data_IF_901243167414
#
_entry.id   IF_901243167414
#
_cell.length_a   1.000
_cell.length_b   1.000
_cell.length_c   1.000
_cell.angle_alpha   90.00
_cell.angle_beta   90.00
_cell.angle_gamma   90.00
#
_symmetry.space_group_name_H-M   'P 1'
#
loop_
_entity.id
_entity.type
_entity.pdbx_description
1 polymer ?
#
# COMPACT_ATOMS: atom_id res chain seq x y z
N UNK A 1 -11.37 29.46 21.33
CA UNK A 1 -10.52 28.24 21.71
C UNK A 1 -11.24 26.96 21.96
N UNK A 2 -11.46 25.45 21.29
CA UNK A 2 -12.04 24.84 21.46
C UNK A 2 -10.94 23.72 21.22
N UNK A 3 -10.56 23.42 21.86
CA UNK A 3 -9.18 21.97 21.46
C UNK A 3 -10.11 20.84 22.35
N UNK A 4 -10.90 20.05 21.15
CA UNK A 4 -11.25 18.83 21.46
C UNK A 4 -10.29 17.86 21.33
N UNK A 5 -9.69 17.74 22.76
CA UNK A 5 -9.04 16.41 23.09
C UNK A 5 -9.72 15.34 22.63
N UNK A 6 -8.97 14.94 20.96
CA UNK A 6 -9.61 13.97 20.36
C UNK A 6 -8.44 12.78 21.41
N UNK A 7 -8.91 11.71 21.89
CA UNK A 7 -7.95 10.78 22.04
C UNK A 7 -7.32 10.28 20.65
N UNK A 8 -5.84 9.64 21.12
CA UNK A 8 -5.05 9.63 20.23
C UNK A 8 -5.54 8.12 19.61
N UNK A 9 -6.03 7.98 18.41
CA UNK A 9 -6.09 7.15 17.89
C UNK A 9 -5.30 6.08 17.44
N UNK A 10 -5.54 4.85 17.65
CA UNK A 10 -3.97 3.62 17.50
C UNK A 10 -3.05 4.17 16.40
N UNK A 11 -3.53 4.42 15.16
CA UNK A 11 -2.78 5.09 13.65
C UNK A 11 -2.24 6.89 14.18
N UNK A 12 -2.45 6.91 15.34
CA UNK A 12 -1.78 8.22 15.70
C UNK A 12 -0.74 8.14 16.45
N UNK A 13 -0.64 6.32 17.17
CA UNK A 13 0.96 6.09 17.61
C UNK A 13 1.73 6.16 16.91
N UNK A 14 3.15 7.34 17.48
CA UNK A 14 4.34 7.34 16.94
C UNK A 14 4.97 6.63 15.75
N UNK A 15 4.74 5.16 15.86
CA UNK A 15 5.53 4.36 14.91
C UNK A 15 4.85 3.95 14.12
N UNK A 16 3.56 3.74 14.79
CA UNK A 16 1.92 3.54 13.08
C UNK A 16 1.94 4.52 11.77
N UNK A 17 1.69 6.20 13.17
CA UNK A 17 1.75 7.03 12.21
C UNK A 17 2.88 7.50 11.11
N UNK A 18 4.27 7.18 11.65
CA UNK A 18 5.59 7.17 11.02
C UNK A 18 5.86 6.09 9.69
N UNK A 19 5.35 4.76 9.98
CA UNK A 19 4.64 4.08 9.39
C UNK A 19 4.12 4.26 7.95
N UNK A 20 3.00 4.95 8.19
CA UNK A 20 1.88 5.45 7.42
C UNK A 20 2.41 6.72 6.70
N UNK A 21 3.12 7.67 7.24
CA UNK A 21 4.32 8.96 6.71
C UNK A 21 4.53 8.26 5.47
N UNK A 22 5.91 7.02 5.81
CA UNK A 22 7.07 6.55 4.59
C UNK A 22 6.39 5.81 4.03
N UNK A 23 4.79 5.26 4.03
CA UNK A 23 4.06 4.03 3.42
C UNK A 23 3.69 5.11 2.01
N UNK A 24 2.98 6.43 2.49
CA UNK A 24 2.18 7.71 1.30
C UNK A 24 4.17 8.19 0.86
N UNK A 25 5.01 8.29 1.14
CA UNK A 25 6.36 8.72 0.22
C UNK A 25 6.32 7.66 -0.67
N UNK A 26 6.61 6.08 -0.28
CA UNK A 26 6.78 5.55 -1.22
C UNK A 26 5.44 5.33 -2.47
N UNK A 27 4.64 5.08 -2.26
CA UNK A 27 3.56 5.46 -2.72
C UNK A 27 4.11 6.63 -4.21
N UNK A 28 4.39 7.75 -3.56
CA UNK A 28 4.80 9.26 -4.18
C UNK A 28 6.08 8.65 -5.01
N UNK A 29 6.76 8.15 -4.47
CA UNK A 29 7.94 7.60 -5.10
C UNK A 29 7.84 6.73 -6.55
N UNK A 30 7.26 6.05 -5.93
CA UNK A 30 6.52 5.33 -7.43
C UNK A 30 5.69 5.84 -8.62
N UNK A 31 4.89 6.87 -8.26
CA UNK A 31 4.30 7.31 -8.72
C UNK A 31 4.68 8.04 -9.92
N UNK A 32 6.19 8.77 -8.91
CA UNK A 32 6.82 9.44 -9.80
C UNK A 32 8.17 8.58 -10.39
N UNK A 33 8.50 7.39 -10.68
CA UNK A 33 9.29 6.27 -11.02
C UNK A 33 8.80 6.39 -12.22
N UNK A 34 7.43 6.09 -12.07
CA UNK A 34 6.20 5.47 -13.50
C UNK A 34 6.23 6.39 -14.27
N UNK A 35 5.91 7.34 -13.91
CA UNK A 35 6.10 8.54 -14.67
C UNK A 35 7.32 8.70 -15.72
N UNK A 36 8.23 9.01 -14.61
CA UNK A 36 9.68 9.32 -15.85
C UNK A 36 10.34 8.07 -16.45
N UNK A 37 10.15 6.52 -16.17
CA UNK A 37 11.11 5.42 -16.51
C UNK A 37 10.07 4.55 -16.93
N UNK A 38 9.93 4.17 -18.46
CA UNK A 38 8.68 3.15 -19.10
C UNK A 38 9.49 1.99 -18.64
N UNK A 39 8.87 0.81 -18.23
CA UNK A 39 8.76 -0.66 -17.93
C UNK A 39 10.12 -1.22 -17.18
N UNK A 40 10.02 -0.23 -16.35
CA UNK A 40 10.52 -0.69 -15.22
C UNK A 40 9.54 -1.44 -14.36
N UNK A 41 10.10 -2.37 -13.70
CA UNK A 41 9.36 -3.43 -12.76
C UNK A 41 9.94 -2.76 -11.72
N UNK A 42 9.21 -2.42 -10.89
CA UNK A 42 9.76 -2.14 -9.20
C UNK A 42 9.10 -2.16 -8.67
N UNK A 43 9.07 -3.17 -7.20
CA UNK A 43 8.35 -2.75 -6.02
C UNK A 43 8.32 -2.35 -4.65
N UNK A 44 7.97 -1.49 -4.43
CA UNK A 44 7.87 -0.53 -3.30
C UNK A 44 7.55 -1.48 -1.94
N UNK A 45 8.25 -0.55 -0.71
CA UNK A 45 7.88 -1.65 0.77
C UNK A 45 8.33 -0.40 1.75
N UNK A 46 6.93 -0.09 2.52
CA UNK A 46 7.57 1.04 3.67
C UNK A 46 7.98 0.28 4.51
N UNK A 47 8.59 1.13 5.80
CA UNK A 47 9.19 0.79 6.58
C UNK A 47 9.13 1.89 8.12
N UNK A 48 9.52 1.63 8.71
CA UNK A 48 9.62 2.70 10.28
C UNK A 48 10.60 3.32 9.79
N UNK A 49 12.14 3.53 8.93
CA UNK A 49 12.92 4.29 8.48
C UNK A 49 13.16 4.57 7.10
N UNK A 50 11.94 5.11 6.48
CA UNK A 50 12.17 5.24 5.18
C UNK A 50 11.25 4.16 4.74
N UNK A 51 11.62 4.02 3.20
CA UNK A 51 11.28 2.46 2.09
C UNK A 51 12.43 2.09 1.64
N UNK A 52 11.76 0.86 0.73
CA UNK A 52 12.60 -0.03 -0.29
C UNK A 52 12.16 0.16 -1.50
N UNK A 53 12.88 0.26 -2.38
CA UNK A 53 12.58 -0.24 -3.97
C UNK A 53 13.44 -1.13 -4.63
N UNK A 54 12.57 -2.34 -4.32
CA UNK A 54 12.86 -3.07 -5.36
C UNK A 54 13.15 -3.23 -6.82
N UNK A 55 14.01 -3.75 -8.11
CA UNK A 55 14.35 -3.65 -9.00
C UNK A 55 14.88 -2.61 -9.67
N UNK A 56 15.32 -2.78 -10.61
CA UNK A 56 16.46 -1.90 -11.62
C UNK A 56 16.31 -0.35 -12.05
N UNK A 57 16.66 0.22 -11.25
CA UNK A 57 16.85 1.84 -11.27
C UNK A 57 18.09 2.44 -10.99
N UNK A 58 17.91 4.04 -11.97
CA UNK A 58 19.09 4.31 -11.34
C UNK A 58 19.12 5.35 -9.93
N UNK A 59 20.19 4.81 -9.48
CA UNK A 59 19.79 5.45 -7.57
C UNK A 59 19.83 7.12 -7.30
N UNK A 60 20.12 7.50 -8.31
CA UNK A 60 19.92 9.25 -8.56
C UNK A 60 18.48 9.43 -8.97
N UNK A 61 18.08 8.62 -9.97
CA UNK A 61 16.53 8.25 -10.43
C UNK A 61 15.74 8.48 -9.35
N UNK A 62 15.71 6.87 -8.31
CA UNK A 62 15.46 7.03 -7.11
C UNK A 62 15.46 8.47 -6.25
N UNK A 63 16.48 8.91 -5.89
CA UNK A 63 16.61 10.25 -4.96
C UNK A 63 16.09 11.57 -5.38
N UNK A 64 15.83 11.34 -6.90
CA UNK A 64 14.87 12.69 -7.30
C UNK A 64 13.64 12.44 -7.81
N UNK A 65 13.03 11.10 -7.83
CA UNK A 65 11.88 10.71 -7.79
C UNK A 65 11.43 10.78 -6.00
N UNK A 66 11.83 10.31 -5.05
CA UNK A 66 11.95 10.54 -4.13
C UNK A 66 11.42 11.53 -3.21
N UNK A 67 12.55 12.95 -3.66
CA UNK A 67 12.34 14.38 -3.49
C UNK A 67 11.13 14.85 -3.73
N UNK A 68 10.77 14.73 -5.30
CA UNK A 68 9.81 14.95 -5.88
C UNK A 68 8.61 14.65 -5.53
N UNK A 69 8.44 13.46 -5.13
CA UNK A 69 7.05 12.61 -4.66
C UNK A 69 6.82 13.34 -2.89
N UNK A 70 7.65 13.37 -1.98
CA UNK A 70 7.59 14.41 -0.85
C UNK A 70 7.70 15.92 -0.88
N UNK A 71 8.27 16.72 -1.90
CA UNK A 71 7.64 17.49 -2.33
C UNK A 71 6.11 18.39 -3.16
N UNK A 72 5.77 17.14 -3.95
CA UNK A 72 4.11 16.77 -3.89
C UNK A 72 3.26 16.75 -3.14
N UNK A 73 3.77 15.77 -2.32
CA UNK A 73 2.30 15.42 -1.06
C UNK A 73 3.10 16.72 -0.15
N UNK A 74 3.94 17.11 0.42
CA UNK A 74 3.89 18.42 1.14
C UNK A 74 3.16 20.04 -0.05
N UNK A 75 2.76 19.75 -0.95
CA UNK A 75 2.04 20.92 -1.37
C UNK A 75 0.51 20.25 -1.76
N UNK A 76 0.04 19.44 -1.05
CA UNK A 76 -1.43 18.89 -0.84
C UNK A 76 -1.90 17.60 -1.85
N UNK A 77 -0.93 17.54 -2.89
CA UNK A 77 -1.48 16.02 -3.25
C UNK A 77 -1.45 14.92 -3.21
N UNK A 78 -2.51 14.54 -2.18
CA UNK A 78 -3.12 13.52 -1.18
C UNK A 78 -3.27 12.10 -2.54
N UNK A 79 -3.73 12.19 -3.58
CA UNK A 79 -3.69 10.90 -4.37
C UNK A 79 -2.36 10.04 -4.75
N UNK A 80 -1.38 11.12 -4.58
CA UNK A 80 -0.49 10.10 -4.48
C UNK A 80 0.32 9.80 -3.17
N UNK A 81 -0.88 9.71 -2.27
CA UNK A 81 -0.47 8.76 -1.39
C UNK A 81 -1.17 7.51 -1.46
N UNK A 82 -1.83 7.07 -2.58
CA UNK A 82 -2.76 5.61 -2.85
C UNK A 82 -1.94 5.56 -4.24
N UNK A 83 -1.50 3.84 -4.14
CA UNK A 83 -1.47 3.25 -5.23
C UNK A 83 -2.01 2.46 -5.62
N UNK A 84 -2.48 2.42 -7.03
CA UNK A 84 -3.07 1.06 -7.72
C UNK A 84 -2.43 -0.69 -7.46
N UNK A 85 -1.35 -0.79 -7.41
CA UNK A 85 -0.42 -1.58 -7.48
C UNK A 85 0.10 -1.76 -5.88
N UNK A 86 -0.36 -1.23 -4.43
CA UNK A 86 -0.46 -1.56 -3.31
C UNK A 86 -0.59 -2.76 -3.54
N UNK A 87 0.26 -3.70 -1.98
CA UNK A 87 0.04 -4.58 -1.86
C UNK A 87 -1.19 -4.86 -0.63
N UNK A 88 -1.61 -3.40 -0.22
CA UNK A 88 -3.08 -4.26 0.48
C UNK A 88 -4.21 -4.49 0.16
N UNK A 89 -3.58 -3.85 -0.81
CA UNK A 89 -5.58 -4.42 -2.19
C UNK A 89 -5.10 -5.55 -2.24
N UNK A 90 -4.29 -6.15 -2.27
CA UNK A 90 -4.41 -7.66 -2.50
C UNK A 90 -5.14 -8.60 -1.13
N UNK A 91 -4.63 -8.23 0.25
CA UNK A 91 -5.10 -8.34 1.17
C UNK A 91 -6.69 -8.05 1.48
N UNK A 92 -7.39 -6.97 0.74
CA UNK A 92 -8.60 -6.38 0.90
C UNK A 92 -8.89 -7.51 -0.23
N UNK A 93 -8.55 -7.82 -1.38
CA UNK A 93 -8.95 -8.80 -2.04
C UNK A 93 -9.37 -10.03 -2.14
N UNK A 94 -8.46 -10.36 -1.09
CA UNK A 94 -8.06 -11.78 -0.22
C UNK A 94 -9.11 -12.09 0.67
N UNK A 95 -9.75 -11.01 1.19
CA UNK A 95 -10.70 -11.12 2.45
C UNK A 95 -11.51 -11.05 2.24
N UNK A 96 -12.11 -10.00 1.26
CA UNK A 96 -13.73 -10.54 0.42
C UNK A 96 -14.20 -11.11 -0.05
N UNK A 97 -12.81 -12.00 -1.63
CA UNK A 97 -13.35 -12.85 -1.89
C UNK A 97 -13.29 -14.09 -1.02
N UNK A 98 -12.50 -14.68 -0.18
CA UNK A 98 -12.64 -15.63 0.71
C UNK A 98 -14.03 -15.52 2.18
N UNK A 99 -14.26 -14.06 2.25
CA UNK A 99 -15.27 -13.76 3.01
C UNK A 99 -16.63 -14.16 1.85
N UNK A 100 -16.91 -13.90 0.53
CA UNK A 100 -17.52 -14.61 0.23
C UNK A 100 -18.10 -16.12 -0.13
N UNK A 101 -16.56 -16.74 -0.77
CA UNK A 101 -16.44 -18.07 -0.74
C UNK A 101 -17.17 -18.64 0.72
N UNK A 102 -16.97 -18.16 2.24
CA UNK A 102 -17.42 -19.02 3.00
C UNK A 102 -18.59 -18.49 3.32
N UNK A 103 -19.32 -17.93 3.24
CA UNK A 103 -20.92 -17.53 2.73
C UNK A 103 -21.37 -18.41 2.07
N UNK A 104 -20.70 -18.51 0.84
CA UNK A 104 -21.44 -19.68 -0.01
C UNK A 104 -21.39 -20.98 0.03
N UNK A 105 -20.89 -21.26 1.33
CA UNK A 105 -20.48 -22.62 1.73
C UNK A 105 -20.99 -22.99 2.60
N UNK A 106 -21.64 -21.62 3.91
CA UNK A 106 -22.65 -21.97 4.41
C UNK A 106 -24.20 -22.60 4.44
N UNK A 107 -24.16 -23.19 5.33
CA UNK A 107 -25.79 -24.32 5.64
C UNK A 107 -25.46 -25.62 5.91
N UNK A 108 -26.66 -26.54 6.18
CA UNK A 108 -25.90 -27.73 6.15
C UNK A 108 -26.28 -28.76 5.32
N UNK A 109 -25.02 -29.78 5.54
CA UNK A 109 -23.85 -29.95 4.15
C UNK A 109 -24.12 -31.44 4.32
N UNK A 110 -24.99 -32.01 2.69
CA UNK A 110 -24.96 -33.23 2.81
C UNK A 110 -23.82 -34.06 2.03
N UNK A 111 -22.77 -34.55 2.51
CA UNK A 111 -21.36 -34.95 1.19
C UNK A 111 -20.70 -34.55 0.46
N UNK A 112 -20.16 -34.61 -0.24
CA UNK A 112 -19.04 -34.40 -1.15
C UNK A 112 -19.61 -33.77 -2.16
N UNK A 113 -21.16 -34.43 -3.25
CA UNK A 113 -21.91 -33.96 -4.27
C UNK A 113 -22.41 -32.54 -3.90
N UNK A 114 -22.70 -32.21 -2.41
CA UNK A 114 -23.40 -30.74 -2.40
C UNK A 114 -22.08 -29.76 -2.40
N UNK A 115 -20.95 -30.03 -2.28
CA UNK A 115 -20.12 -29.40 -2.31
C UNK A 115 -19.83 -28.65 -3.43
N UNK A 116 -19.44 -29.95 -4.38
CA UNK A 116 -19.52 -29.90 -6.02
C UNK A 116 -20.43 -28.87 -6.20
N UNK A 117 -21.88 -28.93 -6.61
CA UNK A 117 -22.62 -28.35 -7.22
C UNK A 117 -22.47 -26.90 -6.21
N UNK A 118 -22.25 -26.31 -5.58
CA UNK A 118 -22.32 -25.17 -5.06
C UNK A 118 -21.03 -24.21 -5.47
N UNK A 119 -20.18 -24.70 -5.96
CA UNK A 119 -19.02 -24.30 -6.59
C UNK A 119 -19.29 -23.00 -7.39
N UNK A 120 -19.46 -22.99 -8.59
CA UNK A 120 -20.28 -22.23 -9.41
C UNK A 120 -20.87 -20.40 -8.44
N UNK A 121 -21.35 -21.03 -7.21
CA UNK A 121 -21.88 -20.31 -6.25
C UNK A 121 -20.93 -19.53 -5.41
N UNK A 122 -19.84 -20.17 -5.51
CA UNK A 122 -18.22 -19.97 -4.35
C UNK A 122 -18.07 -19.11 -5.72
N UNK A 123 -17.72 -19.46 -6.64
CA UNK A 123 -16.60 -18.83 -7.91
C UNK A 123 -17.59 -16.93 -7.57
N UNK A 124 -18.61 -17.15 -8.51
CA UNK A 124 -19.32 -15.94 -7.94
C UNK A 124 -19.19 -15.03 -6.79
N UNK A 125 -19.47 -15.65 -5.88
CA UNK A 125 -19.35 -15.04 -4.70
C UNK A 125 -18.13 -14.03 -4.67
N UNK A 126 -16.74 -15.14 -4.57
CA UNK A 126 -15.23 -14.72 -4.73
C UNK A 126 -15.19 -13.45 -5.69
N UNK A 127 -16.04 -13.78 -7.06
CA UNK A 127 -15.59 -12.80 -7.48
C UNK A 127 -15.99 -11.43 -7.31
N UNK A 128 -16.94 -11.75 -7.04
CA UNK A 128 -18.09 -10.46 -6.06
C UNK A 128 -17.10 -9.24 -5.36
N UNK A 129 -16.32 -10.31 -4.29
CA UNK A 129 -15.92 -9.89 -3.37
C UNK A 129 -14.37 -9.09 -4.09
N UNK A 130 -13.73 -9.61 -5.38
CA UNK A 130 -12.77 -8.98 -5.77
C UNK A 130 -13.08 -7.73 -6.70
N UNK A 131 -13.91 -7.88 -7.09
CA UNK A 131 -14.88 -6.52 -7.87
C UNK A 131 -15.11 -5.57 -6.77
N UNK A 132 -15.66 -6.05 -5.36
CA UNK A 132 -15.92 -4.59 -4.40
C UNK A 132 -14.39 -4.27 -3.65
N UNK A 133 -13.32 -5.46 -3.84
CA UNK A 133 -12.15 -5.13 -3.23
C UNK A 133 -11.54 -3.59 -4.26
N UNK A 134 -11.73 -3.07 -5.03
CA UNK A 134 -10.85 -2.66 -5.83
C UNK A 134 -11.34 -0.94 -5.42
N UNK A 135 -12.31 -0.38 -5.12
CA UNK A 135 -12.99 0.92 -4.35
C UNK A 135 -12.22 0.79 -3.25
N UNK A 136 -12.38 -0.41 -2.49
CA UNK A 136 -12.63 -0.65 -0.92
C UNK A 136 -10.73 -0.52 -0.95
N UNK A 137 -10.00 -1.29 -1.40
CA UNK A 137 -8.22 -1.24 -1.23
C UNK A 137 -7.69 0.31 -1.44
N UNK A 138 -8.52 1.03 -1.88
CA UNK A 138 -8.22 2.42 -1.93
C UNK A 138 -8.67 3.18 -1.00
N UNK A 139 -9.80 3.27 -0.09
CA UNK A 139 -10.38 3.27 0.97
C UNK A 139 -9.13 3.40 1.79
N UNK A 140 -8.86 1.72 2.17
CA UNK A 140 -8.50 1.34 3.06
C UNK A 140 -6.85 1.87 3.51
N UNK A 141 -6.59 2.02 2.00
CA UNK A 141 -4.46 2.63 1.62
C UNK A 141 -5.29 4.25 2.51
N UNK A 142 -5.84 4.53 2.05
CA UNK A 142 -6.13 6.52 2.39
C UNK A 142 -6.64 6.60 4.10
N UNK A 143 -7.01 5.87 4.66
CA UNK A 143 -7.69 5.89 5.79
C UNK A 143 -6.64 4.60 6.84
N UNK A 144 -5.80 3.72 6.41
CA UNK A 144 -5.26 3.01 7.42
C UNK A 144 -3.92 3.10 7.27
N UNK A 145 -3.71 2.57 5.67
CA UNK A 145 -2.05 2.24 5.59
C UNK A 145 -1.48 3.44 5.05
N UNK A 146 -2.00 4.67 4.89
CA UNK A 146 -1.37 5.69 4.39
C UNK A 146 -1.63 7.15 5.05
N UNK A 147 -0.76 8.25 5.18
CA UNK A 147 -0.73 9.65 5.88
C UNK A 147 -0.50 10.31 5.10
N UNK A 148 -1.00 11.02 4.12
CA UNK A 148 -1.02 12.01 2.93
C UNK A 148 -0.19 13.13 3.45
N UNK A 149 -0.36 14.02 4.85
CA UNK A 149 0.24 14.74 5.69
C UNK A 149 1.51 14.29 6.49
N UNK A 150 2.86 14.40 5.41
CA UNK A 150 4.20 14.47 5.83
C UNK A 150 4.70 14.76 6.95
N UNK A 151 3.85 15.96 7.43
CA UNK A 151 4.78 16.81 8.38
C UNK A 151 6.15 16.85 8.20
N UNK A 152 6.99 17.09 9.19
CA UNK A 152 8.40 17.45 9.30
C UNK A 152 9.16 16.06 8.80
N UNK A 153 8.68 14.88 7.99
CA UNK A 153 9.10 13.91 6.96
C UNK A 153 10.41 14.39 6.36
N UNK A 154 11.59 13.88 6.00
CA UNK A 154 12.50 14.42 5.54
C UNK A 154 13.54 13.33 5.01
N UNK A 155 14.07 13.13 3.72
CA UNK A 155 14.91 12.19 3.36
C UNK A 155 16.23 12.47 3.58
N UNK A 156 16.97 11.38 4.35
CA UNK A 156 18.45 11.58 4.97
C UNK A 156 19.59 11.30 3.74
N UNK A 157 18.63 9.83 2.49
CA UNK A 157 19.49 9.52 1.52
C UNK A 157 19.12 8.22 0.83
N UNK A 158 19.92 7.91 0.23
CA UNK A 158 19.63 6.30 -0.53
C UNK A 158 20.55 5.74 -0.20
N UNK A 159 20.80 4.24 -0.21
CA UNK A 159 21.81 3.56 -0.12
C UNK A 159 21.19 2.86 -1.33
N UNK A 160 22.03 2.01 -2.38
CA UNK A 160 21.78 1.20 -2.91
C UNK A 160 22.67 -0.23 -2.37
N UNK A 161 21.93 -1.19 -2.71
CA UNK A 161 22.56 -2.65 -2.34
C UNK A 161 21.98 -3.88 -3.32
N UNK A 162 22.75 -4.94 -3.29
CA UNK A 162 22.32 -6.00 -4.81
C UNK A 162 22.56 -6.93 -3.53
N UNK A 163 21.64 -7.69 -4.07
CA UNK A 163 21.09 -9.10 -3.12
C UNK A 163 20.94 -10.27 -4.11
N UNK A 164 21.41 -11.16 -4.01
CA UNK A 164 20.61 -12.15 -4.89
C UNK A 164 20.62 -11.45 -6.76
N UNK A 165 21.32 -10.99 -6.58
CA UNK A 165 20.50 -10.39 -8.08
C UNK A 165 20.12 -9.45 -8.21
N UNK A 166 19.23 -9.32 -7.30
CA UNK A 166 17.99 -7.95 -7.26
C UNK A 166 18.50 -6.84 -6.54
N UNK A 167 18.97 -5.51 -7.38
CA UNK A 167 18.74 -4.32 -6.83
C UNK A 167 17.92 -3.98 -5.67
N UNK A 168 18.44 -3.54 -4.70
CA UNK A 168 17.59 -2.68 -3.81
C UNK A 168 17.78 -1.40 -3.44
N UNK A 169 16.91 -0.47 -3.47
CA UNK A 169 17.11 0.85 -2.42
C UNK A 169 16.49 1.18 -1.23
N UNK A 170 17.08 1.45 -0.70
CA UNK A 170 16.76 1.68 0.84
C UNK A 170 16.89 3.40 0.87
N UNK A 171 15.50 3.85 0.91
CA UNK A 171 15.49 5.51 0.69
C UNK A 171 15.18 5.88 2.54
N UNK A 172 16.59 6.29 3.22
CA UNK A 172 16.03 6.78 4.56
C UNK A 172 15.11 8.11 4.83
N UNK A 173 14.25 7.71 5.97
CA UNK A 173 13.65 9.29 6.61
C UNK A 173 14.09 9.12 8.41
N UNK A 174 13.85 10.27 8.19
CA UNK A 174 13.43 10.90 9.56
C UNK A 174 12.67 12.01 9.88
N UNK A 175 11.76 12.07 11.02
CA UNK A 175 10.37 13.01 11.10
C UNK A 175 9.86 12.04 11.77
#
# INVERSE_FOLDING_TARGET
>A
MNETHSLPTLLDFPAISRMRRNHALEHATMHVLGERYRGLRLVGRASLWGFYVYGDAPTEGVLAAAQEGLRRLKAGRWRMAIHPQCGSNLVVGGTLAGLGAFVALGGKRRGCLDRIARLPLVFAAATLGLILAQPLGAIFQARVTTQPDVGDLRIVGVTREERAGIVVHHVRTEG
#
